data_IF_976691798647
#
_entry.id   IF_976691798647
#
_cell.length_a   1.000
_cell.length_b   1.000
_cell.length_c   1.000
_cell.angle_alpha   90.00
_cell.angle_beta   90.00
_cell.angle_gamma   90.00
#
_symmetry.space_group_name_H-M   'P 1'
#
loop_
_entity.id
_entity.type
_entity.pdbx_description
1 polymer ?
#
# COMPACT_ATOMS: atom_id res chain seq x y z
N UNK A 1 -9.70 -23.66 16.71
CA UNK A 1 -8.57 -23.56 16.83
C UNK A 1 -8.47 -22.28 15.89
N UNK A 2 -8.07 -20.89 17.08
CA UNK A 2 -8.14 -19.88 16.89
C UNK A 2 -6.78 -19.45 15.73
N UNK A 3 -7.41 -18.78 14.50
CA UNK A 3 -6.63 -18.10 13.77
C UNK A 3 -5.65 -17.48 13.75
N UNK A 4 -4.49 -17.25 14.57
CA UNK A 4 -2.85 -16.07 15.01
C UNK A 4 -2.46 -16.13 13.82
N UNK A 5 -1.77 -15.05 14.01
CA UNK A 5 -0.66 -14.47 13.25
C UNK A 5 0.41 -15.86 13.07
N UNK A 6 0.88 -16.37 14.34
CA UNK A 6 1.93 -17.31 14.51
C UNK A 6 1.51 -18.64 13.92
N UNK A 7 0.10 -18.98 13.75
CA UNK A 7 -0.89 -20.42 13.59
C UNK A 7 -0.45 -20.61 11.65
N UNK A 8 -0.26 -19.15 11.19
CA UNK A 8 -0.30 -19.11 9.85
C UNK A 8 1.11 -19.26 9.52
N UNK A 9 1.63 -18.49 9.87
CA UNK A 9 3.52 -18.85 9.90
C UNK A 9 3.63 -20.09 9.91
N UNK A 10 3.55 -20.83 10.88
CA UNK A 10 3.61 -22.01 11.09
C UNK A 10 3.06 -22.58 9.99
N UNK A 11 1.72 -22.59 9.62
CA UNK A 11 0.93 -23.87 8.26
C UNK A 11 2.30 -23.00 7.09
N UNK A 12 2.56 -21.82 6.80
CA UNK A 12 3.45 -21.67 5.48
C UNK A 12 4.59 -22.09 5.76
N UNK A 13 4.90 -22.34 7.03
CA UNK A 13 6.66 -22.73 6.88
C UNK A 13 6.78 -24.63 6.49
N UNK A 14 5.15 -24.95 6.53
CA UNK A 14 5.22 -26.34 6.53
C UNK A 14 5.00 -26.92 5.17
N UNK A 15 4.46 -26.19 4.74
CA UNK A 15 4.13 -26.16 2.79
C UNK A 15 5.40 -26.52 2.51
N UNK A 16 5.41 -26.95 1.17
CA UNK A 16 5.88 -27.81 -0.18
C UNK A 16 6.79 -26.50 -0.56
N UNK A 17 7.93 -26.37 -1.16
CA UNK A 17 8.96 -25.60 -1.73
C UNK A 17 8.25 -25.05 -2.94
N UNK A 18 6.89 -25.65 -4.18
CA UNK A 18 6.04 -25.19 -4.61
C UNK A 18 4.79 -24.20 -3.94
N UNK A 19 4.22 -24.96 -3.14
CA UNK A 19 3.09 -24.22 -2.76
C UNK A 19 3.24 -22.71 -1.96
N UNK A 20 4.87 -22.76 -1.52
CA UNK A 20 5.64 -21.34 -0.62
C UNK A 20 5.82 -20.24 -1.89
N UNK A 21 6.56 -20.53 -3.25
CA UNK A 21 6.47 -20.05 -4.34
C UNK A 21 5.27 -19.03 -5.36
N UNK A 22 4.28 -20.17 -5.13
CA UNK A 22 2.87 -19.48 -5.22
C UNK A 22 2.14 -18.59 -4.36
N UNK A 23 2.65 -19.05 -2.87
CA UNK A 23 1.88 -18.39 -2.23
C UNK A 23 2.85 -16.63 -2.33
N UNK A 24 3.72 -16.75 -2.50
CA UNK A 24 4.89 -15.65 -2.55
C UNK A 24 4.01 -15.16 -4.28
N UNK A 25 4.05 -15.61 -5.03
CA UNK A 25 3.63 -14.54 -5.91
C UNK A 25 1.97 -13.94 -5.84
N UNK A 26 1.08 -14.93 -5.34
CA UNK A 26 -0.32 -14.52 -4.87
C UNK A 26 0.25 -12.97 -3.75
N UNK A 27 0.84 -12.96 -3.04
CA UNK A 27 1.30 -12.13 -1.62
C UNK A 27 1.64 -10.59 -2.34
N UNK A 28 2.98 -10.67 -3.33
CA UNK A 28 3.22 -9.72 -4.40
C UNK A 28 2.59 -9.02 -4.93
N UNK A 29 1.43 -9.98 -5.80
CA UNK A 29 0.36 -9.13 -6.23
C UNK A 29 -0.37 -8.47 -5.46
N UNK A 30 -1.07 -9.13 -4.84
CA UNK A 30 -2.10 -8.31 -3.69
C UNK A 30 -1.49 -7.04 -3.08
N UNK A 31 -0.18 -7.32 -2.64
CA UNK A 31 0.00 -6.13 -2.31
C UNK A 31 0.70 -4.54 -3.21
N UNK A 32 1.14 -5.33 -4.56
CA UNK A 32 1.29 -3.93 -5.75
C UNK A 32 -0.36 -3.86 -6.03
N UNK A 33 -1.23 -4.66 -5.92
CA UNK A 33 -2.95 -4.21 -6.34
C UNK A 33 -3.44 -3.21 -4.83
N UNK A 34 -2.81 -3.17 -4.13
CA UNK A 34 -2.85 -2.38 -2.77
C UNK A 34 -2.61 -0.99 -2.77
N UNK A 35 -1.42 -0.83 -3.24
CA UNK A 35 -0.21 0.09 -3.72
C UNK A 35 -0.77 1.00 -4.51
N UNK A 36 -1.56 0.20 -5.59
CA UNK A 36 -2.01 0.96 -6.74
C UNK A 36 -3.26 1.60 -6.35
N UNK A 37 -3.91 0.98 -5.30
CA UNK A 37 -5.00 1.47 -5.07
C UNK A 37 -5.12 3.12 -4.26
N UNK A 38 -3.94 2.61 -3.05
CA UNK A 38 -3.86 3.83 -2.71
C UNK A 38 -3.35 5.27 -3.45
N UNK A 39 -2.68 4.67 -4.10
CA UNK A 39 -2.06 5.83 -5.20
C UNK A 39 -2.74 6.30 -6.00
N UNK A 40 -4.30 6.18 -6.38
CA UNK A 40 -5.40 6.20 -6.96
C UNK A 40 -5.97 7.34 -6.17
N UNK A 41 -6.30 6.47 -4.86
CA UNK A 41 -7.09 7.17 -4.24
C UNK A 41 -6.43 8.74 -3.20
N UNK A 42 -5.40 8.42 -3.44
CA UNK A 42 -4.60 9.90 -3.05
C UNK A 42 -4.41 11.08 -4.62
N UNK A 43 -4.12 10.18 -5.49
CA UNK A 43 -4.72 11.27 -6.75
C UNK A 43 -6.11 11.60 -6.74
N UNK A 44 -7.05 10.88 -6.33
CA UNK A 44 -8.55 11.26 -6.34
C UNK A 44 -8.44 12.67 -5.21
N UNK A 45 -8.10 12.29 -4.58
CA UNK A 45 -7.98 13.07 -3.13
C UNK A 45 -7.04 14.63 -3.45
N UNK A 46 -6.24 14.61 -3.78
CA UNK A 46 -5.30 15.93 -4.63
C UNK A 46 -6.32 16.09 -5.52
N UNK A 47 -6.55 15.91 -7.13
CA UNK A 47 -7.70 16.61 -7.76
C UNK A 47 -8.74 16.87 -7.34
N UNK A 48 -9.32 16.93 -5.74
CA UNK A 48 -10.67 17.80 -5.11
C UNK A 48 -9.87 18.75 -4.39
N UNK A 49 -8.70 18.76 -3.71
CA UNK A 49 -8.39 19.77 -3.26
C UNK A 49 -7.43 20.25 -4.31
N UNK A 50 -7.06 20.57 -5.72
CA UNK A 50 -7.10 21.22 -6.71
C UNK A 50 -8.54 21.84 -6.55
N UNK A 51 -9.10 21.22 -7.06
CA UNK A 51 -10.57 22.13 -7.44
C UNK A 51 -11.43 22.59 -6.08
N UNK A 52 -10.25 23.29 -5.22
CA UNK A 52 -11.11 24.04 -3.84
C UNK A 52 -9.76 24.44 -3.35
N UNK A 53 -8.63 24.85 -4.42
CA UNK A 53 -7.78 26.03 -4.30
C UNK A 53 -6.88 25.29 -2.84
N UNK A 54 -7.44 23.93 -2.23
CA UNK A 54 -6.61 23.37 -1.12
C UNK A 54 -5.08 23.37 -1.43
N UNK A 55 -4.94 22.54 -2.54
CA UNK A 55 -3.79 22.50 -2.99
C UNK A 55 -2.43 23.47 -3.39
N UNK A 56 -1.61 23.92 -2.45
CA UNK A 56 -0.66 24.65 -2.21
C UNK A 56 0.53 24.11 -3.06
N UNK A 57 0.26 23.84 -4.42
CA UNK A 57 2.25 23.50 -4.97
C UNK A 57 2.81 24.91 -4.81
N UNK A 58 4.02 25.20 -4.45
CA UNK A 58 5.35 25.42 -4.40
C UNK A 58 6.58 24.68 -4.80
N UNK A 59 6.94 25.59 -5.79
CA UNK A 59 8.72 24.65 -6.23
C UNK A 59 9.54 24.45 -4.79
N UNK A 60 9.39 25.77 -3.87
CA UNK A 60 10.17 25.85 -3.27
C UNK A 60 10.23 25.22 -1.70
N UNK A 61 11.22 24.22 -1.52
CA UNK A 61 11.05 23.17 -0.59
C UNK A 61 10.51 23.45 0.71
N UNK A 62 11.32 24.93 1.08
CA UNK A 62 11.04 25.58 2.88
C UNK A 62 9.51 25.83 2.32
N UNK A 63 9.11 26.77 1.59
CA UNK A 63 7.52 26.68 1.82
C UNK A 63 6.67 25.39 1.85
N UNK A 64 6.94 24.45 1.10
CA UNK A 64 6.15 23.46 1.08
C UNK A 64 6.61 22.00 2.56
N UNK A 65 7.51 22.87 3.40
CA UNK A 65 7.92 22.20 4.53
C UNK A 65 7.04 23.16 5.60
N UNK A 66 6.22 24.02 5.52
CA UNK A 66 5.48 25.06 5.91
C UNK A 66 3.77 24.57 6.02
N UNK A 67 3.58 23.97 5.01
CA UNK A 67 2.26 23.43 4.29
C UNK A 67 2.24 22.05 5.49
N UNK A 68 2.53 21.63 5.68
CA UNK A 68 2.71 20.07 6.16
C UNK A 68 2.41 20.18 7.95
#
# INVERSE_FOLDING_TARGET
>A
MELTFNTIIDFIKNLSVPEKEEIKFILERNIADENRSLIHKNYLNSQKELKKDKLMFSNNVDELKNTL
#
